data_IF_269468903466
#
_entry.id   IF_269468903466
#
_cell.length_a   1.000
_cell.length_b   1.000
_cell.length_c   1.000
_cell.angle_alpha   90.00
_cell.angle_beta   90.00
_cell.angle_gamma   90.00
#
_symmetry.space_group_name_H-M   'P 1'
#
loop_
_entity.id
_entity.type
_entity.pdbx_description
1 polymer ?
#
# COMPACT_ATOMS: atom_id res chain seq x y z
N UNK A 1 -1.17 -7.79 2.30
CA UNK A 1 -1.13 -8.00 0.70
C UNK A 1 -0.11 -9.14 0.23
N UNK A 2 0.08 -9.42 -1.14
CA UNK A 2 1.05 -10.62 -1.26
C UNK A 2 0.93 -10.04 -2.66
N UNK A 3 2.53 -10.94 -3.39
CA UNK A 3 2.78 -10.38 -4.63
C UNK A 3 3.01 -11.72 -5.38
N UNK A 4 2.59 -12.21 -6.40
CA UNK A 4 2.86 -13.78 -6.94
C UNK A 4 3.20 -13.11 -8.39
N UNK A 5 4.80 -13.53 -8.01
CA UNK A 5 5.55 -13.37 -9.30
C UNK A 5 5.61 -13.80 -10.56
N UNK A 6 5.27 -15.24 -10.27
CA UNK A 6 4.63 -16.32 -11.79
C UNK A 6 3.51 -15.61 -12.27
N UNK A 7 2.72 -14.89 -11.87
CA UNK A 7 1.63 -14.63 -12.54
C UNK A 7 1.71 -12.94 -12.54
N UNK A 8 2.60 -12.65 -12.21
CA UNK A 8 2.74 -10.45 -12.24
C UNK A 8 1.24 -10.07 -11.44
N UNK A 9 0.83 -10.68 -10.44
CA UNK A 9 -0.19 -9.61 -9.65
C UNK A 9 0.08 -9.79 -8.47
N UNK A 10 -0.59 -8.56 -7.82
CA UNK A 10 -0.42 -7.99 -6.14
C UNK A 10 -1.91 -8.42 -6.10
N UNK A 11 -2.28 -9.02 -4.97
CA UNK A 11 -3.24 -9.28 -4.42
C UNK A 11 -3.33 -8.52 -2.90
N UNK A 12 -4.22 -7.72 -2.85
CA UNK A 12 -4.34 -6.62 -1.62
C UNK A 12 -5.80 -7.69 -0.73
N UNK A 13 -5.68 -8.01 0.28
CA UNK A 13 -6.62 -8.08 1.43
C UNK A 13 -6.58 -6.78 2.12
N UNK A 14 -8.01 -6.89 2.72
CA UNK A 14 -8.97 -5.81 3.99
C UNK A 14 -9.52 -6.62 4.34
N UNK A 15 -10.27 -5.70 5.70
CA UNK A 15 -11.50 -5.70 6.18
C UNK A 15 -11.88 -4.68 6.92
N UNK A 16 -12.75 -3.71 6.05
CA UNK A 16 -13.96 -3.14 6.69
C UNK A 16 -13.95 -3.75 8.51
N UNK A 17 -13.67 -3.09 9.17
CA UNK A 17 -14.10 -3.51 10.65
C UNK A 17 -15.89 -4.18 11.22
N UNK A 18 -16.23 -5.13 11.31
CA UNK A 18 -17.44 -5.75 11.14
C UNK A 18 -18.42 -6.08 10.02
N UNK A 19 -17.57 -5.62 9.26
CA UNK A 19 -17.84 -6.03 7.29
C UNK A 19 -17.02 -6.92 7.06
N UNK A 20 -17.60 -7.81 5.81
CA UNK A 20 -17.09 -8.55 4.81
C UNK A 20 -15.67 -8.44 4.93
N UNK A 21 -14.78 -9.67 4.83
CA UNK A 21 -13.20 -9.95 4.13
C UNK A 21 -13.03 -9.47 2.54
N UNK A 22 -12.82 -8.29 2.09
CA UNK A 22 -12.52 -8.59 0.42
C UNK A 22 -11.15 -8.86 0.06
N UNK A 23 -10.84 -9.06 -1.26
CA UNK A 23 -9.77 -8.83 -1.66
C UNK A 23 -10.04 -8.30 -3.11
N UNK A 24 -9.04 -8.01 -3.76
CA UNK A 24 -8.69 -7.79 -5.39
C UNK A 24 -7.24 -7.84 -5.88
N UNK A 25 -7.63 -8.03 -7.21
CA UNK A 25 -6.41 -8.28 -7.63
C UNK A 25 -5.69 -7.04 -8.61
N UNK A 26 -4.32 -6.90 -8.51
CA UNK A 26 -3.74 -5.62 -9.73
C UNK A 26 -2.60 -6.63 -10.73
N UNK A 27 -2.67 -6.37 -11.81
CA UNK A 27 -1.51 -6.97 -12.29
C UNK A 27 -0.10 -5.88 -12.24
N UNK A 28 1.31 -6.18 -12.30
CA UNK A 28 1.96 -5.20 -12.17
C UNK A 28 2.42 -4.67 -13.28
N UNK A 29 1.70 -4.36 -14.47
CA UNK A 29 1.57 -3.95 -15.76
C UNK A 29 1.29 -2.60 -15.78
N UNK A 30 0.02 -2.62 -14.30
CA UNK A 30 -0.30 -1.06 -14.11
C UNK A 30 0.43 -0.06 -13.74
N UNK A 31 1.63 -0.25 -13.50
CA UNK A 31 2.76 0.96 -12.96
C UNK A 31 3.77 1.33 -14.15
N UNK A 32 3.62 2.21 -14.79
CA UNK A 32 4.10 2.66 -16.07
C UNK A 32 5.41 3.61 -15.00
N UNK A 33 6.41 3.25 -15.33
CA UNK A 33 8.06 3.51 -14.76
C UNK A 33 8.56 4.50 -15.86
N UNK A 34 9.03 5.80 -15.05
CA UNK A 34 9.92 7.02 -15.87
C UNK A 34 11.54 6.63 -15.32
N UNK A 35 12.35 5.71 -15.66
CA UNK A 35 14.00 5.51 -15.63
C UNK A 35 14.43 6.98 -15.57
N UNK A 36 15.38 7.32 -14.80
CA UNK A 36 15.79 8.86 -14.71
C UNK A 36 17.33 8.44 -14.45
N UNK A 37 18.06 7.68 -15.65
CA UNK A 37 19.40 7.29 -15.48
C UNK A 37 20.28 8.02 -15.03
N UNK A 38 20.55 9.74 -15.22
CA UNK A 38 21.25 10.20 -14.90
C UNK A 38 21.45 10.85 -12.83
N UNK A 39 20.17 10.08 -12.55
CA UNK A 39 20.16 11.09 -10.92
C UNK A 39 20.40 9.32 -9.89
N UNK A 40 21.37 9.40 -9.50
CA UNK A 40 21.84 8.17 -8.61
C UNK A 40 22.06 8.58 -7.14
N UNK A 41 21.78 7.73 -6.14
CA UNK A 41 22.22 8.07 -5.17
C UNK A 41 22.90 6.63 -3.93
N UNK A 42 23.50 6.61 -2.82
CA UNK A 42 23.65 5.71 -2.68
C UNK A 42 22.30 5.45 -1.16
N UNK A 43 22.04 4.03 -0.89
CA UNK A 43 20.76 3.43 0.18
C UNK A 43 21.78 2.35 0.62
N UNK A 44 22.38 1.98 1.78
CA UNK A 44 22.86 0.58 2.39
C UNK A 44 23.64 0.41 1.37
N UNK A 45 24.80 0.94 1.14
CA UNK A 45 25.86 0.64 0.47
C UNK A 45 25.83 0.42 -1.38
N UNK A 46 24.18 0.71 -1.33
CA UNK A 46 24.37 -0.28 -2.90
C UNK A 46 23.99 1.01 -3.66
N UNK A 47 24.24 0.80 -5.46
CA UNK A 47 24.44 2.71 -6.11
C UNK A 47 22.78 2.15 -6.62
N UNK A 48 21.81 3.29 -6.43
CA UNK A 48 20.57 3.20 -6.62
C UNK A 48 19.88 4.55 -7.86
N UNK A 49 19.21 3.58 -8.98
CA UNK A 49 19.05 5.05 -9.94
C UNK A 49 17.54 5.32 -9.56
N UNK A 50 16.60 6.24 -9.66
CA UNK A 50 15.94 7.22 -9.69
C UNK A 50 14.56 6.47 -10.68
N UNK A 51 13.51 6.55 -10.47
CA UNK A 51 12.73 6.55 -11.15
C UNK A 51 11.35 7.08 -10.52
N UNK A 52 10.43 7.20 -11.49
CA UNK A 52 9.36 8.32 -11.07
C UNK A 52 7.70 7.31 -12.17
N UNK A 53 6.85 7.94 -11.59
CA UNK A 53 5.18 7.22 -11.71
C UNK A 53 4.32 7.54 -11.32
N UNK A 54 3.35 8.10 -11.88
CA UNK A 54 2.19 8.14 -11.26
C UNK A 54 0.99 6.82 -11.54
N UNK A 55 1.08 6.66 -10.12
CA UNK A 55 0.36 5.35 -9.92
C UNK A 55 -0.58 5.85 -8.66
N UNK A 56 -2.12 4.89 -8.74
CA UNK A 56 -3.31 5.27 -7.90
C UNK A 56 -3.56 7.06 -7.08
N UNK A 57 -3.41 7.71 -8.56
CA UNK A 57 -3.50 9.30 -7.78
C UNK A 57 -2.11 10.00 -7.44
N UNK A 58 -1.26 9.24 -7.24
CA UNK A 58 -0.09 10.03 -6.71
C UNK A 58 0.83 9.76 -7.36
N UNK A 59 2.32 10.54 -7.57
CA UNK A 59 3.18 10.92 -8.08
C UNK A 59 4.52 10.40 -6.99
N UNK A 60 5.25 9.36 -7.37
CA UNK A 60 6.07 8.58 -7.04
C UNK A 60 7.36 8.51 -7.75
N UNK A 61 8.03 9.12 -6.48
CA UNK A 61 9.95 9.12 -6.78
C UNK A 61 10.20 7.93 -5.88
N UNK A 62 11.00 7.32 -6.76
CA UNK A 62 11.64 5.76 -6.13
C UNK A 62 12.55 5.38 -6.72
N UNK A 63 13.83 4.49 -5.52
CA UNK A 63 14.96 4.49 -5.52
C UNK A 63 15.50 3.24 -5.91
N UNK A 64 15.82 2.55 -7.31
CA UNK A 64 16.25 0.99 -7.58
C UNK A 64 17.31 0.86 -7.01
N UNK A 65 17.96 -0.47 -7.26
CA UNK A 65 19.30 -0.78 -7.18
C UNK A 65 19.29 -2.23 -8.67
N UNK A 66 20.24 -2.06 -9.14
CA UNK A 66 19.91 -3.15 -10.43
C UNK A 66 21.23 -4.30 -9.73
N UNK A 67 21.93 -4.04 -8.66
CA UNK A 67 22.64 -4.62 -8.09
C UNK A 67 22.28 -5.88 -7.61
N UNK A 68 20.71 -5.77 -6.80
CA UNK A 68 19.77 -6.76 -6.42
C UNK A 68 19.09 -6.98 -7.61
N UNK A 69 18.91 -8.02 -8.40
CA UNK A 69 18.22 -8.18 -9.75
C UNK A 69 16.61 -8.90 -9.00
N UNK A 70 16.17 -8.30 -7.35
CA UNK A 70 14.69 -8.78 -7.66
C UNK A 70 13.84 -7.43 -7.81
N UNK A 71 12.68 -7.80 -9.11
CA UNK A 71 11.69 -6.87 -9.46
C UNK A 71 11.41 -6.29 -8.38
N UNK A 72 11.47 -5.91 -7.39
CA UNK A 72 10.24 -5.78 -5.98
C UNK A 72 10.42 -4.65 -5.03
N UNK A 73 9.51 -4.02 -4.09
CA UNK A 73 9.68 -2.96 -3.50
C UNK A 73 8.49 -3.23 -1.91
N UNK A 74 8.47 -2.06 -1.83
CA UNK A 74 7.49 -1.59 -0.63
C UNK A 74 6.21 -1.89 -1.59
N UNK A 75 5.14 -1.76 -0.95
CA UNK A 75 3.63 -2.08 -1.12
C UNK A 75 3.95 -2.41 -2.27
N UNK A 76 2.74 -2.09 -3.28
CA UNK A 76 2.67 -2.61 -4.24
C UNK A 76 3.63 -2.33 -5.57
N UNK A 77 5.00 -1.33 -5.31
CA UNK A 77 5.81 -1.14 -6.59
C UNK A 77 6.71 -2.42 -6.54
N UNK A 78 6.46 -3.09 -7.89
CA UNK A 78 7.37 -3.73 -8.53
C UNK A 78 8.06 -3.69 -10.09
N UNK A 79 8.37 -4.55 -10.31
CA UNK A 79 8.50 -4.02 -12.57
C UNK A 79 9.88 -3.17 -12.84
N UNK A 80 10.68 -2.99 -11.94
CA UNK A 80 11.85 -2.12 -11.90
C UNK A 80 12.71 -3.48 -12.15
N UNK A 81 14.00 -3.24 -13.32
CA UNK A 81 15.03 -3.91 -13.49
C UNK A 81 15.88 -4.22 -12.27
N UNK A 82 15.33 -3.85 -10.60
CA UNK A 82 16.33 -4.62 -9.64
C UNK A 82 14.94 -3.77 -8.11
N UNK A 83 15.90 -4.05 -7.47
CA UNK A 83 15.03 -4.00 -5.88
C UNK A 83 14.83 -2.64 -5.71
N UNK A 84 13.58 -1.83 -5.15
CA UNK A 84 13.07 -0.87 -4.90
C UNK A 84 13.28 -0.26 -3.54
N UNK A 85 14.70 0.32 -2.88
CA UNK A 85 15.26 0.56 -1.94
C UNK A 85 14.22 1.48 -1.32
N UNK A 86 14.23 2.74 -2.03
CA UNK A 86 13.10 4.03 -1.23
C UNK A 86 12.34 4.10 -1.92
N UNK A 87 10.84 4.93 -1.68
CA UNK A 87 10.00 5.31 -1.93
C UNK A 87 9.33 6.37 -1.59
N UNK A 88 8.98 7.37 -2.09
CA UNK A 88 8.57 8.43 -1.80
C UNK A 88 7.30 9.24 -2.45
N UNK A 89 6.31 9.72 -1.96
CA UNK A 89 5.14 10.85 -2.94
C UNK A 89 5.18 12.01 -2.56
N UNK A 90 4.51 12.47 -3.27
CA UNK A 90 5.46 14.33 -4.11
C UNK A 90 4.27 14.61 -3.02
N UNK A 91 3.91 14.48 -2.02
CA UNK A 91 3.33 15.49 -0.97
C UNK A 91 3.81 14.99 0.48
N UNK A 92 4.65 14.25 0.44
CA UNK A 92 5.61 13.89 1.77
C UNK A 92 4.50 12.90 3.21
N UNK A 93 3.20 12.53 2.50
CA UNK A 93 2.19 12.03 3.54
C UNK A 93 3.10 10.29 4.01
N UNK A 94 3.79 9.88 2.38
CA UNK A 94 3.97 8.41 2.64
C UNK A 94 5.27 8.42 2.00
N UNK A 95 5.66 7.20 2.90
CA UNK A 95 7.70 7.06 2.34
C UNK A 95 7.98 5.55 3.02
N UNK A 96 8.69 5.53 2.26
CA UNK A 96 9.39 4.19 2.35
C UNK A 96 10.90 3.94 2.30
N UNK A 97 11.39 3.24 3.52
CA UNK A 97 13.41 3.64 3.03
C UNK A 97 13.72 2.47 3.60
N UNK A 98 14.44 1.52 2.89
CA UNK A 98 15.24 -0.10 3.41
C UNK A 98 16.17 0.81 4.50
N UNK A 99 15.96 0.34 5.96
CA UNK A 99 17.00 0.00 6.83
C UNK A 99 18.10 -1.05 6.63
N UNK A 100 17.65 -2.22 6.19
CA UNK A 100 18.36 -3.06 5.85
C UNK A 100 18.24 -4.31 5.35
N UNK A 101 18.83 -4.95 4.67
CA UNK A 101 18.28 -6.33 3.66
C UNK A 101 19.03 -7.73 4.49
N UNK A 102 18.37 -8.57 4.50
CA UNK A 102 18.69 -9.75 5.31
C UNK A 102 18.00 -10.93 3.92
N UNK A 103 18.49 -12.07 3.68
CA UNK A 103 18.55 -13.30 3.08
C UNK A 103 17.88 -14.06 4.07
N UNK A 104 16.40 -14.39 3.72
CA UNK A 104 15.98 -15.48 4.71
C UNK A 104 15.24 -16.97 3.86
N UNK A 105 15.08 -18.14 5.00
CA UNK A 105 15.02 -18.91 3.85
C UNK A 105 13.45 -19.35 4.52
N UNK A 106 13.02 -18.58 5.41
CA UNK A 106 11.93 -18.81 6.07
C UNK A 106 10.52 -18.65 5.19
N UNK A 107 9.61 -19.97 4.86
CA UNK A 107 8.77 -19.41 4.25
C UNK A 107 7.72 -18.17 4.36
N UNK A 108 7.33 -17.55 3.13
CA UNK A 108 6.30 -16.75 3.47
C UNK A 108 4.82 -17.39 3.73
N UNK A 109 4.09 -17.61 4.80
CA UNK A 109 2.60 -17.79 4.76
C UNK A 109 1.23 -16.61 4.68
N UNK A 110 0.67 -16.83 3.81
CA UNK A 110 -0.63 -15.71 4.32
C UNK A 110 -1.23 -16.66 5.38
N UNK A 111 -1.24 -15.53 6.35
CA UNK A 111 -2.02 -15.70 7.66
C UNK A 111 -3.38 -15.33 7.72
N UNK A 112 -3.90 -15.91 7.24
CA UNK A 112 -5.76 -15.70 6.91
C UNK A 112 -6.12 -17.08 6.51
N UNK A 113 -6.71 -17.08 8.16
CA UNK A 113 -7.76 -17.84 8.27
C UNK A 113 -9.51 -17.72 7.84
N UNK A 114 -9.24 -16.73 7.13
CA UNK A 114 -10.79 -16.06 6.66
C UNK A 114 -11.15 -16.14 5.12
N UNK A 115 -12.44 -16.28 5.07
CA UNK A 115 -12.97 -16.16 3.68
C UNK A 115 -12.92 -15.08 3.25
N UNK A 116 -12.80 -14.66 1.79
CA UNK A 116 -11.88 -13.16 1.54
C UNK A 116 -13.30 -13.54 0.08
N UNK A 117 -13.81 -12.25 -0.32
CA UNK A 117 -14.33 -12.33 -1.31
C UNK A 117 -14.16 -11.33 -2.16
N UNK A 118 -13.95 -11.54 -3.35
CA UNK A 118 -13.41 -10.99 -4.60
C UNK A 118 -14.21 -9.44 -4.47
N UNK A 119 -13.81 -8.05 -4.47
CA UNK A 119 -13.83 -7.12 -4.45
C UNK A 119 -13.46 -6.24 -5.57
N UNK A 120 -14.11 -5.12 -6.03
CA UNK A 120 -13.71 -3.67 -7.25
C UNK A 120 -13.10 -3.30 -6.03
N UNK A 121 -11.56 -2.73 -6.60
CA UNK A 121 -10.40 -2.23 -5.54
C UNK A 121 -11.25 -0.82 -5.19
N UNK A 122 -11.81 -0.04 -6.30
CA UNK A 122 -12.37 1.52 -5.77
C UNK A 122 -13.89 1.23 -4.44
N UNK A 123 -13.96 0.03 -4.18
CA UNK A 123 -15.59 -0.04 -3.83
C UNK A 123 -14.82 -0.73 -2.35
N UNK A 124 -13.95 -1.35 -2.50
CA UNK A 124 -13.21 -1.36 -1.09
C UNK A 124 -12.96 -0.37 -0.36
N UNK A 125 -11.66 0.59 -0.87
CA UNK A 125 -11.57 1.36 -0.32
C UNK A 125 -12.21 2.88 -0.15
N UNK A 126 -13.44 3.00 -0.76
CA UNK A 126 -14.46 3.60 -0.73
C UNK A 126 -15.44 3.30 0.87
N UNK A 127 -15.52 1.77 0.91
CA UNK A 127 -15.83 1.16 1.76
C UNK A 127 -14.84 1.62 3.34
N UNK A 128 -13.58 1.42 2.81
CA UNK A 128 -12.42 1.19 3.77
C UNK A 128 -12.70 2.89 4.48
N UNK A 129 -12.81 3.93 3.92
CA UNK A 129 -12.70 5.42 3.73
C UNK A 129 -14.13 5.70 4.29
N UNK A 130 -14.97 5.20 3.97
CA UNK A 130 -16.54 5.73 5.21
C UNK A 130 -16.30 4.64 6.04
N UNK A 131 -16.14 3.47 6.80
CA UNK A 131 -15.65 3.04 7.75
C UNK A 131 -14.64 4.21 8.47
N UNK A 132 -13.33 4.55 8.04
CA UNK A 132 -12.70 5.58 8.97
C UNK A 132 -13.25 6.32 9.26
N UNK A 133 -13.80 7.31 8.63
CA UNK A 133 -14.93 8.38 8.64
C UNK A 133 -15.79 8.44 10.10
N UNK A 134 -16.76 6.79 9.89
CA UNK A 134 -18.10 7.41 10.39
C UNK A 134 -17.55 5.60 11.68
N UNK A 135 -16.57 5.33 12.07
CA UNK A 135 -16.06 3.77 12.56
C UNK A 135 -16.72 3.85 13.96
N UNK A 136 -17.20 4.89 15.06
CA UNK A 136 -18.20 5.41 15.88
C UNK A 136 -19.84 4.48 15.64
N UNK A 137 -19.95 5.27 14.55
CA UNK A 137 -21.73 5.04 14.36
C UNK A 137 -21.78 3.84 14.02
N UNK A 138 -20.88 3.05 13.10
CA UNK A 138 -21.51 1.83 12.45
C UNK A 138 -20.92 0.49 13.79
N UNK A 139 -19.82 0.86 14.80
CA UNK A 139 -19.61 0.15 15.64
C UNK A 139 -20.96 0.20 16.74
N UNK A 140 -21.76 1.65 16.94
CA UNK A 140 -22.63 1.71 17.50
C UNK A 140 -23.38 0.76 16.72
N UNK A 141 -24.24 0.72 15.71
CA UNK A 141 -24.81 0.01 14.41
C UNK A 141 -25.07 -1.46 14.79
N UNK A 142 -23.88 -1.99 14.76
CA UNK A 142 -23.65 -3.28 14.84
C UNK A 142 -23.49 -3.45 16.24
N UNK A 143 -23.00 -3.56 16.97
CA UNK A 143 -23.11 -4.10 18.23
C UNK A 143 -24.11 -3.53 19.63
N UNK A 144 -24.61 -2.13 19.24
CA UNK A 144 -25.59 -1.52 20.02
C UNK A 144 -25.22 -0.76 21.42
N UNK A 145 -23.66 -0.87 21.25
CA UNK A 145 -22.73 -0.54 22.20
C UNK A 145 -21.69 0.62 21.97
N UNK A 146 -21.29 1.74 22.66
CA UNK A 146 -20.68 2.48 22.11
C UNK A 146 -19.20 2.30 22.22
N UNK A 147 -17.87 2.39 21.42
CA UNK A 147 -16.25 2.53 21.38
C UNK A 147 -15.93 3.16 22.69
N UNK A 148 -15.96 2.64 24.12
CA UNK A 148 -15.58 2.67 25.17
C UNK A 148 -14.64 3.93 25.47
N UNK A 149 -15.13 4.96 25.97
CA UNK A 149 -14.54 6.15 26.27
C UNK A 149 -15.36 7.30 26.59
N UNK A 150 -16.13 7.34 26.34
CA UNK A 150 -17.50 8.55 26.48
C UNK A 150 -17.05 10.20 26.18
N UNK A 151 -16.23 10.12 25.07
CA UNK A 151 -15.81 11.32 24.32
C UNK A 151 -16.12 10.82 22.79
N UNK A 152 -16.94 11.40 22.10
CA UNK A 152 -17.41 11.80 21.03
C UNK A 152 -15.77 12.78 20.20
N UNK A 153 -14.97 11.55 20.46
CA UNK A 153 -13.45 12.07 19.79
C UNK A 153 -13.88 12.08 17.87
N UNK A 154 -14.16 13.32 17.45
CA UNK A 154 -14.29 13.82 16.24
C UNK A 154 -13.00 12.99 15.51
N UNK A 155 -13.22 12.56 15.01
CA UNK A 155 -11.97 12.09 14.05
C UNK A 155 -11.51 13.24 13.75
N UNK A 156 -9.89 13.28 14.41
CA UNK A 156 -9.50 14.49 14.60
C UNK A 156 -9.14 15.07 13.34
N UNK A 157 -9.45 16.23 13.02
CA UNK A 157 -9.02 17.24 12.13
C UNK A 157 -7.70 16.65 11.30
N UNK A 158 -6.72 15.84 12.09
CA UNK A 158 -5.51 16.06 12.04
C UNK A 158 -5.45 13.88 11.07
N UNK A 159 -6.32 13.28 11.50
CA UNK A 159 -6.89 11.87 10.81
C UNK A 159 -7.24 12.55 9.55
N UNK A 160 -7.84 13.32 8.97
CA UNK A 160 -8.73 13.96 7.79
C UNK A 160 -7.08 14.36 7.14
N UNK A 161 -6.45 14.70 7.69
CA UNK A 161 -5.37 15.73 6.85
C UNK A 161 -4.59 14.22 5.81
N UNK A 162 -4.81 12.87 6.51
CA UNK A 162 -4.48 11.80 5.87
C UNK A 162 -4.82 10.96 5.33
N UNK A 163 -4.82 10.82 3.19
CA UNK A 163 -5.34 10.27 2.47
C UNK A 163 -4.61 8.51 2.74
N UNK A 164 -5.65 7.71 1.93
CA UNK A 164 -4.64 6.70 1.76
C UNK A 164 -3.78 6.30 0.80
N UNK A 165 -2.68 5.39 0.70
CA UNK A 165 -1.78 5.26 -0.37
C UNK A 165 -2.24 5.59 -1.90
N UNK A 166 -3.64 4.79 -1.86
CA UNK A 166 -4.62 5.19 -2.97
C UNK A 166 -5.55 6.59 -3.10
N UNK A 167 -5.17 6.98 -4.07
CA UNK A 167 -6.19 8.33 -3.88
C UNK A 167 -7.21 8.29 -5.01
N UNK A 168 -7.22 7.85 -5.78
CA UNK A 168 -7.67 7.64 -7.37
C UNK A 168 -9.19 7.00 -6.92
N UNK A 169 -9.60 6.95 -5.89
CA UNK A 169 -10.95 6.28 -5.54
C UNK A 169 -11.87 7.21 -5.62
N UNK A 170 -11.63 8.30 -5.27
CA UNK A 170 -12.25 9.85 -5.14
C UNK A 170 -13.29 10.22 -6.59
N UNK A 171 -12.65 9.22 -7.74
CA UNK A 171 -13.11 9.91 -9.30
C UNK A 171 -14.25 8.81 -9.17
#
# INVERSE_FOLDING_TARGET
MTKDFDKSVSTTYDQAVMSECGYYDEPFSDIDWLIVEDSTKTILDYQCIMATTDYHGRKWTVWFTPEIPMQDGPWKFCGLPGLIMDASELSGQHSFTATGIEISTQPIFPIFNTEYEKMDRKEMLRALRHYRENSNAMFKAATGSELGGGVDTPVTEEYRKYDFLETDYHE
#
